data_IF_653173946588
#
_entry.id   IF_653173946588
#
_cell.length_a   1.000
_cell.length_b   1.000
_cell.length_c   1.000
_cell.angle_alpha   90.00
_cell.angle_beta   90.00
_cell.angle_gamma   90.00
#
_symmetry.space_group_name_H-M   'P 1'
#
loop_
_entity.id
_entity.type
_entity.pdbx_description
1 polymer ?
#
# COMPACT_ATOMS: atom_id res chain seq x y z
N UNK A 1 -23.50 -28.29 9.06
CA UNK A 1 -21.97 -27.50 9.66
C UNK A 1 -20.59 -27.35 8.52
N UNK A 2 -20.21 -28.78 7.47
CA UNK A 2 -19.85 -28.66 6.41
C UNK A 2 -19.80 -27.17 6.10
N UNK A 3 -20.99 -26.87 5.73
CA UNK A 3 -21.24 -25.94 4.49
C UNK A 3 -20.62 -24.28 5.56
N UNK A 4 -20.42 -24.28 6.56
CA UNK A 4 -20.30 -23.29 7.66
C UNK A 4 -18.61 -23.15 7.51
N UNK A 5 -18.00 -24.25 7.38
CA UNK A 5 -16.72 -24.47 7.40
C UNK A 5 -16.37 -24.19 5.87
N UNK A 6 -16.62 -24.38 5.04
CA UNK A 6 -16.30 -23.81 3.64
C UNK A 6 -16.83 -22.32 3.68
N UNK A 7 -17.67 -21.28 4.06
CA UNK A 7 -17.75 -20.64 4.20
C UNK A 7 -16.67 -19.57 5.04
N UNK A 8 -16.23 -19.82 6.07
CA UNK A 8 -15.57 -19.49 6.90
C UNK A 8 -14.10 -19.11 6.02
N UNK A 9 -13.70 -20.42 5.61
CA UNK A 9 -12.45 -20.98 4.55
C UNK A 9 -12.47 -19.97 3.25
N UNK A 10 -13.80 -19.78 2.61
CA UNK A 10 -13.94 -18.75 1.23
C UNK A 10 -13.38 -17.35 1.98
N UNK A 11 -14.17 -16.99 3.06
CA UNK A 11 -13.92 -15.63 3.48
C UNK A 11 -12.56 -15.05 4.23
N UNK A 12 -11.94 -16.51 4.49
CA UNK A 12 -10.39 -15.97 5.41
C UNK A 12 -9.60 -15.99 3.89
N UNK A 13 -9.89 -16.92 3.00
CA UNK A 13 -8.79 -16.90 1.73
C UNK A 13 -9.11 -15.58 1.35
N UNK A 14 -10.09 -14.96 0.87
CA UNK A 14 -10.64 -13.54 0.22
C UNK A 14 -10.01 -12.53 0.85
N UNK A 15 -10.36 -12.89 2.70
CA UNK A 15 -9.65 -11.35 3.63
C UNK A 15 -8.11 -11.64 3.22
N UNK A 16 -7.33 -12.72 3.00
CA UNK A 16 -5.71 -12.70 2.77
C UNK A 16 -5.26 -12.36 1.45
N UNK A 17 -6.34 -12.58 0.49
CA UNK A 17 -6.11 -12.03 -0.79
C UNK A 17 -6.10 -10.50 -0.74
N UNK A 18 -6.78 -9.69 0.07
CA UNK A 18 -7.39 -8.27 0.11
C UNK A 18 -5.94 -7.92 0.68
N UNK A 19 -5.81 -8.19 2.17
CA UNK A 19 -4.40 -7.99 2.61
C UNK A 19 -3.16 -7.78 1.89
N UNK A 20 -3.08 -9.20 0.82
CA UNK A 20 -2.23 -9.05 0.17
C UNK A 20 -2.24 -7.88 -0.70
N UNK A 21 -2.79 -7.71 -1.25
CA UNK A 21 -3.35 -6.36 -2.34
C UNK A 21 -2.84 -5.07 -1.82
N UNK A 22 -3.25 -4.90 -0.42
CA UNK A 22 -3.37 -3.43 0.35
C UNK A 22 -1.70 -3.71 1.01
N UNK A 23 -1.29 -4.50 1.54
CA UNK A 23 0.80 -4.28 1.52
C UNK A 23 1.21 -3.73 -0.27
N UNK A 24 0.89 -4.72 -0.91
CA UNK A 24 1.48 -4.26 -2.27
C UNK A 24 1.07 -2.85 -2.70
N UNK A 25 0.31 -2.47 -2.66
CA UNK A 25 -0.37 -0.45 -2.55
C UNK A 25 0.46 -0.01 -1.45
N UNK A 26 0.60 -0.50 -0.46
CA UNK A 26 1.45 0.40 0.85
C UNK A 26 3.14 0.29 0.40
N UNK A 27 3.43 -0.85 -0.18
CA UNK A 27 4.68 -0.99 -0.60
C UNK A 27 5.17 -0.37 -1.50
N UNK A 28 4.51 -0.20 -2.47
CA UNK A 28 4.29 0.72 -3.79
C UNK A 28 4.45 2.28 -3.38
N UNK A 29 3.50 2.86 -2.36
CA UNK A 29 3.27 4.13 -1.58
C UNK A 29 4.86 4.44 -0.93
N UNK A 30 5.29 3.67 -0.13
CA UNK A 30 6.76 3.49 0.45
C UNK A 30 7.76 3.39 -0.32
N UNK A 31 7.67 2.74 -1.61
CA UNK A 31 8.85 2.75 -2.78
C UNK A 31 9.27 4.17 -3.55
N UNK A 32 7.91 4.67 -3.76
CA UNK A 32 7.27 5.73 -4.55
C UNK A 32 8.04 7.05 -4.20
N UNK A 33 7.25 7.09 -2.93
CA UNK A 33 7.24 8.50 -1.86
C UNK A 33 8.95 8.41 -1.10
N UNK A 34 9.62 7.18 -1.21
CA UNK A 34 11.39 6.97 -0.79
C UNK A 34 12.31 7.87 -1.70
N UNK A 35 11.43 7.09 -3.26
CA UNK A 35 12.46 7.92 -4.57
C UNK A 35 12.23 8.98 -4.57
N UNK A 36 11.14 9.76 -4.36
CA UNK A 36 11.06 10.88 -4.46
C UNK A 36 11.38 11.67 -3.79
N UNK A 37 11.80 11.68 -2.30
CA UNK A 37 12.20 12.18 -1.23
C UNK A 37 13.90 12.54 -1.56
N UNK A 38 14.14 11.13 -2.05
CA UNK A 38 15.30 10.73 -2.14
C UNK A 38 16.56 11.95 -3.12
N UNK A 39 15.25 12.18 -4.64
CA UNK A 39 15.67 13.09 -5.67
C UNK A 39 15.68 14.46 -5.24
N UNK A 40 14.71 14.91 -4.27
CA UNK A 40 14.25 15.98 -3.57
C UNK A 40 15.38 16.38 -3.27
N UNK A 41 15.98 15.89 -1.96
CA UNK A 41 16.83 15.98 -1.02
C UNK A 41 17.97 16.03 -1.52
N UNK A 42 18.74 14.96 -2.68
CA UNK A 42 19.97 15.60 -3.29
C UNK A 42 19.88 16.56 -4.44
N UNK A 43 19.01 17.07 -4.77
CA UNK A 43 18.98 18.18 -5.39
C UNK A 43 19.16 19.57 -4.42
N UNK A 44 18.14 19.36 -3.42
CA UNK A 44 18.18 20.72 -2.44
C UNK A 44 19.73 20.67 -1.95
N UNK A 45 20.31 19.28 -1.50
CA UNK A 45 21.86 19.32 -1.03
C UNK A 45 22.91 19.84 -1.80
N UNK A 46 22.74 19.27 -3.36
CA UNK A 46 23.47 19.85 -3.97
C UNK A 46 23.36 21.56 -4.27
N UNK A 47 22.12 21.85 -4.12
CA UNK A 47 22.25 23.69 -4.35
C UNK A 47 22.74 24.23 -3.13
N UNK A 48 21.93 23.79 -1.93
CA UNK A 48 22.85 24.22 -0.25
C UNK A 48 24.18 23.84 -0.54
N UNK A 49 25.02 23.08 -1.08
CA UNK A 49 26.41 22.71 -1.09
C UNK A 49 27.42 23.98 -2.24
N UNK A 50 26.20 23.88 -3.35
CA UNK A 50 26.75 25.17 -4.27
C UNK A 50 26.46 26.57 -4.22
N UNK A 51 27.80 27.14 -3.77
CA UNK A 51 28.04 28.20 -3.34
C UNK A 51 29.54 28.63 -2.98
N UNK A 52 29.76 29.86 -2.93
CA UNK A 52 30.86 30.40 -2.97
C UNK A 52 31.47 30.56 -1.56
N UNK A 53 32.18 30.26 -1.37
CA UNK A 53 33.71 30.08 0.09
C UNK A 53 33.53 31.66 0.64
N UNK A 54 33.90 32.73 -0.49
CA UNK A 54 34.24 33.95 0.39
C UNK A 54 32.61 34.54 0.84
N UNK A 55 32.98 36.30 1.23
CA UNK A 55 32.16 36.78 2.18
C UNK A 55 31.01 37.49 1.67
N UNK A 56 31.06 37.36 0.13
CA UNK A 56 29.49 37.95 -0.27
C UNK A 56 28.63 36.46 -0.88
N UNK A 57 27.52 36.33 -0.31
CA UNK A 57 26.18 35.43 -0.45
C UNK A 57 26.07 35.09 -2.16
N UNK A 58 26.92 34.17 -2.88
CA UNK A 58 26.71 34.12 -4.06
C UNK A 58 26.53 32.45 -3.66
N UNK A 59 25.83 31.42 -4.60
CA UNK A 59 25.56 30.33 -4.60
C UNK A 59 23.98 30.21 -4.78
N UNK A 60 23.51 28.71 -4.75
CA UNK A 60 22.16 28.16 -5.68
C UNK A 60 21.09 28.02 -4.76
N UNK A 61 21.14 28.41 -3.48
CA UNK A 61 19.83 28.40 -2.66
C UNK A 61 19.81 29.44 -1.90
N UNK A 62 18.71 30.01 -1.88
CA UNK A 62 18.40 31.33 -1.21
C UNK A 62 17.45 30.69 -0.41
N UNK A 63 17.66 31.58 1.06
CA UNK A 63 16.67 31.38 1.86
C UNK A 63 15.32 32.63 1.71
N UNK A 64 16.48 33.79 1.70
CA UNK A 64 15.22 35.13 1.66
C UNK A 64 16.07 36.26 0.34
N UNK A 65 15.70 37.44 -0.06
CA UNK A 65 16.81 37.87 -0.76
C UNK A 65 17.88 38.39 0.28
N UNK A 66 19.71 38.15 -0.55
CA UNK A 66 20.46 38.54 -0.34
C UNK A 66 21.00 37.39 0.93
N UNK A 67 20.42 36.58 1.35
CA UNK A 67 20.85 35.66 2.25
C UNK A 67 20.30 34.37 1.41
N UNK A 68 21.36 32.75 1.75
CA UNK A 68 21.73 31.79 1.06
C UNK A 68 21.83 30.90 2.66
N UNK A 69 21.32 29.95 1.70
CA UNK A 69 21.52 28.77 2.62
C UNK A 69 22.27 27.66 2.53
N UNK A 70 22.98 27.83 3.78
CA UNK A 70 25.16 27.64 4.18
C UNK A 70 24.98 26.15 4.39
N UNK A 71 24.67 25.56 2.75
CA UNK A 71 25.31 23.99 3.26
C UNK A 71 24.13 22.91 3.80
N UNK A 72 24.08 21.76 3.43
CA UNK A 72 22.98 21.23 3.80
C UNK A 72 22.08 20.65 5.52
N UNK A 73 23.40 20.69 6.10
CA UNK A 73 23.02 20.54 7.45
C UNK A 73 22.45 22.01 7.76
N UNK A 74 22.07 22.65 7.26
CA UNK A 74 21.02 24.02 7.09
C UNK A 74 19.96 24.43 6.46
N UNK A 75 19.33 22.81 5.84
CA UNK A 75 18.32 22.63 5.21
C UNK A 75 17.05 22.51 6.65
N UNK A 76 17.63 22.52 7.73
CA UNK A 76 16.38 22.01 8.24
C UNK A 76 15.89 20.78 8.16
N UNK A 77 14.47 21.19 7.97
CA UNK A 77 13.06 20.11 8.19
C UNK A 77 13.54 19.15 6.47
N UNK A 78 13.41 20.35 5.72
CA UNK A 78 13.90 19.57 4.46
C UNK A 78 15.23 18.92 4.35
N UNK A 79 16.25 18.91 4.98
CA UNK A 79 17.32 18.17 5.21
C UNK A 79 17.16 16.90 5.80
N UNK A 80 16.36 16.53 6.57
CA UNK A 80 15.69 15.75 7.51
C UNK A 80 16.46 13.88 6.93
N UNK A 81 17.14 13.03 7.90
CA UNK A 81 16.79 12.29 6.98
C UNK A 81 15.68 10.99 7.21
N UNK A 82 15.41 9.95 6.49
CA UNK A 82 14.36 9.17 6.80
C UNK A 82 14.47 8.41 8.12
N UNK A 83 13.30 8.61 8.88
CA UNK A 83 13.23 8.34 10.00
C UNK A 83 12.53 7.04 10.25
N UNK A 84 13.86 6.03 11.06
CA UNK A 84 13.30 4.60 11.12
C UNK A 84 11.41 4.61 11.28
N UNK A 85 10.71 3.79 11.05
CA UNK A 85 9.65 3.57 11.53
C UNK A 85 9.24 2.62 12.74
N UNK A 86 9.14 3.08 13.49
CA UNK A 86 8.96 1.84 14.67
C UNK A 86 7.81 1.89 15.54
N UNK A 87 7.20 2.61 14.43
CA UNK A 87 5.09 2.73 14.89
C UNK A 87 4.55 3.17 13.68
N UNK A 88 3.03 2.53 13.64
CA UNK A 88 2.45 3.03 12.90
C UNK A 88 1.89 4.63 12.85
N UNK A 89 2.56 5.11 11.78
CA UNK A 89 2.09 6.57 11.84
C UNK A 89 0.58 7.01 11.30
N UNK A 90 -0.26 7.55 12.32
CA UNK A 90 -2.34 7.76 12.03
C UNK A 90 -2.23 9.07 11.04
N UNK A 91 -1.24 9.36 10.91
CA UNK A 91 -1.24 10.97 10.50
C UNK A 91 -1.61 10.77 8.82
N UNK A 92 -2.78 11.09 7.72
CA UNK A 92 -2.67 11.06 6.27
C UNK A 92 -1.43 12.31 5.88
N UNK A 93 -1.05 12.21 4.63
CA UNK A 93 -0.08 12.75 4.17
C UNK A 93 -0.80 14.24 4.35
N UNK A 94 -0.69 15.85 4.42
CA UNK A 94 -1.21 17.09 4.26
C UNK A 94 -0.79 17.40 2.95
N UNK A 95 0.62 17.44 2.45
CA UNK A 95 0.87 17.77 1.26
C UNK A 95 0.75 17.03 0.20
N UNK A 96 0.33 15.98 0.29
CA UNK A 96 -0.10 15.45 -1.10
C UNK A 96 -1.49 14.73 -0.71
N UNK A 97 -2.18 15.57 -1.14
CA UNK A 97 -3.69 14.90 -1.07
C UNK A 97 -4.38 14.24 -2.36
N UNK A 98 -5.85 13.64 -2.08
CA UNK A 98 -6.29 12.91 -3.16
C UNK A 98 -5.73 13.64 -4.73
N UNK A 99 -6.05 14.97 -4.69
CA UNK A 99 -6.14 16.16 -5.67
C UNK A 99 -4.87 16.16 -6.44
N UNK A 100 -4.10 16.16 -5.73
CA UNK A 100 -1.80 15.97 -5.79
C UNK A 100 -1.38 16.95 -5.27
N UNK A 101 0.21 17.40 -5.65
CA UNK A 101 0.87 18.25 -4.34
C UNK A 101 0.18 19.31 -4.21
N UNK A 102 -0.41 19.58 -3.22
CA UNK A 102 -1.06 20.85 -2.61
C UNK A 102 -0.37 22.00 -2.97
N UNK A 103 0.67 22.44 -2.86
CA UNK A 103 1.58 23.21 -2.80
C UNK A 103 2.57 23.84 -3.71
N UNK A 104 2.92 22.60 -5.02
CA UNK A 104 3.63 22.44 -5.97
C UNK A 104 2.88 23.13 -7.00
N UNK A 105 2.85 24.71 -7.27
CA UNK A 105 2.49 25.18 -8.46
C UNK A 105 3.10 25.70 -9.54
N UNK A 106 2.64 25.55 -10.84
CA UNK A 106 3.45 26.51 -11.79
C UNK A 106 4.01 27.78 -11.22
N UNK A 107 5.37 27.62 -11.65
CA UNK A 107 6.04 29.38 -11.62
C UNK A 107 6.63 29.39 -13.16
N UNK A 108 6.88 30.91 -13.87
CA UNK A 108 7.77 31.10 -14.60
C UNK A 108 9.26 31.11 -14.69
N UNK A 109 9.53 31.52 -15.88
CA UNK A 109 10.92 31.64 -15.34
C UNK A 109 11.39 32.84 -15.18
N UNK A 110 12.29 32.99 -13.73
CA UNK A 110 12.48 34.31 -13.38
C UNK A 110 11.72 34.82 -11.85
N UNK A 111 10.54 34.37 -11.94
CA UNK A 111 9.54 34.45 -11.38
C UNK A 111 9.71 34.10 -9.92
N UNK A 112 10.13 32.59 -9.57
CA UNK A 112 10.57 32.47 -8.33
C UNK A 112 12.29 32.51 -7.70
N UNK A 113 12.94 33.51 -8.51
CA UNK A 113 14.18 33.30 -8.43
C UNK A 113 13.70 34.91 -6.80
N UNK A 114 14.26 34.92 -6.07
CA UNK A 114 14.31 35.77 -5.02
C UNK A 114 16.18 36.42 -5.72
N UNK A 115 16.17 36.92 -6.11
CA UNK A 115 17.44 37.59 -6.84
C UNK A 115 17.35 38.62 -5.87
N UNK A 116 18.68 38.61 -5.28
CA UNK A 116 19.50 39.00 -4.95
C UNK A 116 20.75 39.60 -6.21
N UNK A 117 21.32 40.47 -6.40
CA UNK A 117 21.63 41.02 -7.40
C UNK A 117 23.53 40.26 -6.96
N UNK A 118 23.43 39.17 -6.15
CA UNK A 118 24.93 38.90 -5.41
C UNK A 118 24.43 37.21 -6.06
N UNK A 119 23.43 36.45 -6.44
CA UNK A 119 22.74 35.17 -6.16
C UNK A 119 23.60 34.65 -7.53
N UNK A 120 25.04 34.22 -7.87
CA UNK A 120 25.42 33.64 -8.92
C UNK A 120 25.25 31.90 -8.74
N UNK A 121 24.36 31.30 -9.78
CA UNK A 121 23.81 29.98 -9.81
C UNK A 121 24.15 29.37 -11.01
N UNK A 122 25.37 29.00 -11.48
CA UNK A 122 25.51 28.54 -12.95
C UNK A 122 24.71 27.35 -13.27
N UNK A 123 24.46 26.80 -12.21
CA UNK A 123 23.38 25.48 -12.34
C UNK A 123 22.04 25.71 -13.47
N UNK A 124 21.95 27.03 -13.18
CA UNK A 124 20.09 27.23 -13.36
C UNK A 124 20.52 28.10 -14.60
N UNK A 125 21.63 28.29 -15.65
CA UNK A 125 22.29 29.45 -16.82
C UNK A 125 22.42 28.03 -17.64
N UNK A 126 21.74 27.85 -18.91
CA UNK A 126 21.87 26.99 -19.87
C UNK A 126 23.06 27.91 -21.15
N UNK A 127 23.47 29.44 -21.17
CA UNK A 127 24.23 29.94 -21.81
C UNK A 127 25.81 29.45 -21.83
N UNK A 128 26.76 29.75 -22.74
CA UNK A 128 27.59 29.74 -22.96
C UNK A 128 28.78 30.43 -22.03
N UNK A 129 28.58 31.78 -21.33
CA UNK A 129 28.76 32.77 -20.79
C UNK A 129 29.00 32.32 -18.63
N UNK A 130 27.85 31.33 -18.46
CA UNK A 130 27.51 31.84 -17.03
C UNK A 130 27.26 30.49 -16.59
N UNK A 131 27.05 29.83 -17.67
CA UNK A 131 26.08 28.00 -17.49
C UNK A 131 27.38 27.19 -16.97
N UNK A 132 26.93 26.01 -16.77
CA UNK A 132 27.64 24.70 -15.67
C UNK A 132 28.19 23.97 -17.13
N UNK A 133 28.57 24.21 -18.10
CA UNK A 133 29.65 23.85 -19.28
C UNK A 133 30.31 24.68 -19.41
N UNK A 134 31.14 26.06 -19.01
CA UNK A 134 32.26 27.20 -19.54
C UNK A 134 31.33 27.51 -21.03
N UNK A 135 32.49 27.19 -22.10
CA UNK A 135 32.03 27.94 -23.58
C UNK A 135 30.90 27.27 -24.02
N UNK A 136 30.55 26.18 -23.72
CA UNK A 136 29.25 25.82 -24.19
C UNK A 136 28.12 25.72 -24.01
N UNK A 137 26.89 25.92 -24.85
CA UNK A 137 25.63 25.51 -23.94
C UNK A 137 24.90 24.49 -23.62
N UNK A 138 24.20 24.60 -22.61
CA UNK A 138 23.44 23.36 -21.82
C UNK A 138 22.35 22.73 -23.19
N UNK A 139 22.35 21.75 -23.72
CA UNK A 139 21.04 21.20 -24.77
C UNK A 139 19.64 21.86 -24.20
N UNK A 140 18.98 22.22 -24.92
CA UNK A 140 17.76 22.22 -25.21
C UNK A 140 16.89 21.11 -24.22
N UNK A 141 15.73 21.87 -23.29
CA UNK A 141 15.26 20.78 -22.67
C UNK A 141 15.85 20.09 -21.58
N UNK A 142 16.62 20.81 -20.91
CA UNK A 142 17.09 20.31 -19.89
C UNK A 142 16.22 20.39 -18.70
N UNK A 143 16.46 19.47 -17.84
CA UNK A 143 15.65 19.71 -16.61
C UNK A 143 16.17 19.16 -15.13
N UNK A 144 15.57 19.52 -14.14
CA UNK A 144 16.28 18.51 -12.93
C UNK A 144 14.87 17.96 -12.32
N UNK A 145 15.05 17.36 -11.10
CA UNK A 145 13.96 16.55 -10.72
C UNK A 145 13.09 16.02 -11.51
N UNK A 146 13.39 14.72 -12.10
CA UNK A 146 12.84 14.51 -13.13
C UNK A 146 11.93 15.23 -14.34
N UNK A 147 12.33 16.29 -14.40
CA UNK A 147 11.58 17.21 -14.88
C UNK A 147 10.35 18.23 -14.76
N UNK A 148 10.71 18.30 -13.04
CA UNK A 148 9.89 19.32 -12.28
C UNK A 148 10.65 20.53 -12.37
N UNK A 149 11.61 20.97 -12.41
CA UNK A 149 12.05 22.53 -12.94
C UNK A 149 12.93 22.25 -14.30
N UNK A 150 12.68 23.34 -15.14
CA UNK A 150 12.93 23.57 -16.10
C UNK A 150 14.14 24.45 -16.75
N UNK A 151 14.37 23.86 -17.24
CA UNK A 151 16.15 25.18 -17.50
C UNK A 151 15.52 26.23 -18.61
N UNK A 152 15.77 27.34 -18.49
CA UNK A 152 15.96 27.90 -19.52
C UNK A 152 16.43 27.70 -21.17
N UNK A 153 16.09 27.58 -22.40
CA UNK A 153 17.22 27.78 -23.29
C UNK A 153 17.77 29.09 -23.19
N UNK A 154 18.84 29.18 -23.86
CA UNK A 154 20.04 29.97 -24.02
C UNK A 154 20.31 31.52 -23.44
N UNK A 155 20.09 31.04 -21.63
CA UNK A 155 20.28 32.09 -21.08
C UNK A 155 20.09 31.78 -19.15
N UNK A 156 19.84 32.29 -18.21
CA UNK A 156 19.39 32.31 -17.25
C UNK A 156 18.32 32.07 -16.66
N UNK A 157 18.02 31.43 -15.84
CA UNK A 157 16.42 30.89 -15.34
C UNK A 157 15.61 29.47 -15.45
N UNK A 158 14.77 29.52 -14.57
CA UNK A 158 13.91 28.13 -14.60
C UNK A 158 12.58 28.14 -14.32
N UNK A 159 11.83 27.28 -14.83
CA UNK A 159 10.03 27.56 -14.45
C UNK A 159 10.02 25.99 -13.85
N UNK A 160 8.90 26.09 -13.20
CA UNK A 160 8.41 24.79 -12.32
C UNK A 160 6.98 23.65 -13.06
N UNK A 161 7.15 22.93 -13.30
CA UNK A 161 5.97 22.20 -13.67
C UNK A 161 4.78 22.18 -12.65
N UNK A 162 3.02 22.54 -12.86
CA UNK A 162 2.47 22.58 -11.90
C UNK A 162 1.81 21.28 -11.51
N UNK A 163 2.09 21.09 -10.05
CA UNK A 163 1.97 19.54 -10.01
C UNK A 163 0.87 19.64 -8.13
N UNK A 164 -0.11 20.56 -8.53
CA UNK A 164 -1.03 20.58 -7.51
C UNK A 164 -2.00 20.01 -8.40
N UNK A 165 -2.46 20.01 -9.12
CA UNK A 165 -3.81 19.41 -10.14
C UNK A 165 -2.98 17.62 -11.05
N UNK A 166 -2.51 16.98 -10.60
CA UNK A 166 -2.16 15.94 -11.41
C UNK A 166 -3.82 14.86 -11.37
N UNK A 167 -4.07 14.74 -12.47
CA UNK A 167 -4.67 13.46 -13.17
C UNK A 167 -3.37 12.39 -13.79
N UNK A 168 -4.11 11.40 -14.18
CA UNK A 168 -3.50 10.40 -15.27
C UNK A 168 -3.58 10.46 -16.92
N UNK A 169 -3.46 11.37 -16.83
CA UNK A 169 -3.65 12.15 -18.34
C UNK A 169 -2.74 13.23 -18.47
N UNK A 170 -1.89 14.28 -17.38
CA UNK A 170 -0.95 15.36 -17.07
C UNK A 170 0.46 14.77 -18.24
N UNK A 171 0.61 15.17 -19.20
CA UNK A 171 1.20 14.31 -19.92
C UNK A 171 2.58 15.33 -19.73
N UNK A 172 2.69 16.80 -19.07
CA UNK A 172 3.78 17.38 -18.69
C UNK A 172 4.43 17.14 -17.46
N UNK A 173 3.87 16.64 -16.50
CA UNK A 173 4.21 16.37 -15.25
C UNK A 173 5.55 14.98 -15.02
N UNK A 174 6.57 14.96 -14.09
CA UNK A 174 7.71 13.98 -13.97
C UNK A 174 7.41 12.52 -13.42
N UNK A 175 7.38 11.46 -14.53
CA UNK A 175 7.24 10.20 -14.18
C UNK A 175 6.87 9.65 -12.44
N UNK A 176 8.25 10.64 -12.08
CA UNK A 176 8.41 10.22 -10.25
C UNK A 176 7.38 10.64 -9.57
N UNK A 177 6.98 12.08 -9.66
CA UNK A 177 6.00 13.17 -8.90
C UNK A 177 4.46 12.29 -8.98
N UNK A 178 4.00 11.46 -10.49
CA UNK A 178 3.25 11.08 -10.87
C UNK A 178 3.14 9.95 -10.09
N UNK A 179 4.36 9.09 -9.91
CA UNK A 179 4.39 7.64 -9.01
C UNK A 179 3.55 7.83 -8.01
N UNK A 180 4.37 8.49 -7.16
CA UNK A 180 4.45 9.17 -5.81
C UNK A 180 2.62 9.25 -5.54
N UNK A 181 2.39 10.03 -6.45
CA UNK A 181 1.24 10.78 -6.06
C UNK A 181 0.19 9.38 -6.02
N UNK A 182 0.08 9.40 -7.37
CA UNK A 182 -0.77 7.81 -7.73
C UNK A 182 -0.45 6.69 -6.61
N UNK A 183 0.52 6.59 -6.15
CA UNK A 183 0.65 4.99 -5.12
C UNK A 183 0.30 6.02 -3.85
N UNK A 184 0.76 6.90 -3.55
CA UNK A 184 0.32 7.59 -1.81
C UNK A 184 -1.48 7.48 -2.14
N UNK A 185 -2.31 8.01 -2.81
CA UNK A 185 -3.12 8.27 -2.91
C UNK A 185 -4.10 7.05 -3.25
N UNK A 186 -4.16 5.64 -4.13
CA UNK A 186 -3.83 4.50 -3.63
C UNK A 186 -3.89 3.82 -2.19
N UNK A 187 -2.97 4.21 -1.74
CA UNK A 187 -2.71 3.76 -0.17
C UNK A 187 -3.80 4.11 0.53
N UNK A 188 -4.00 5.43 0.56
CA UNK A 188 -4.61 6.30 1.49
C UNK A 188 -5.89 6.12 1.93
N UNK A 189 -6.69 5.47 0.28
CA UNK A 189 -8.17 5.10 0.12
C UNK A 189 -8.28 3.89 0.47
N UNK A 190 -7.34 2.66 0.78
CA UNK A 190 -7.29 1.32 0.48
C UNK A 190 -7.88 0.91 2.07
N UNK A 191 -9.39 0.14 1.90
CA UNK A 191 -9.97 0.00 3.49
C UNK A 191 -9.53 -1.15 3.85
N UNK A 192 -8.48 -1.97 3.62
CA UNK A 192 -7.32 -2.58 4.46
C UNK A 192 -6.55 -2.25 5.31
N UNK A 193 -6.46 -1.20 5.16
CA UNK A 193 -5.74 -0.63 6.32
C UNK A 193 -6.17 -0.28 7.88
N UNK A 194 -7.38 -0.46 7.54
CA UNK A 194 -8.01 -0.90 8.51
C UNK A 194 -8.19 -2.44 8.96
N UNK A 195 -8.13 -3.31 9.99
CA UNK A 195 -7.46 -4.13 10.66
C UNK A 195 -9.39 -4.86 10.41
N UNK A 196 -9.17 -5.93 9.81
CA UNK A 196 -10.52 -6.91 9.37
C UNK A 196 -10.03 -7.47 10.52
N UNK A 197 -11.06 -6.84 11.77
CA UNK A 197 -10.97 -7.71 13.33
C UNK A 197 -12.40 -9.01 12.81
N UNK A 198 -11.51 -10.40 12.78
CA UNK A 198 -12.13 -11.43 12.24
C UNK A 198 -13.64 -11.38 12.86
N UNK A 199 -14.42 -11.34 12.04
CA UNK A 199 -16.15 -11.08 12.58
C UNK A 199 -16.58 -12.87 11.94
N UNK A 200 -17.45 -13.51 12.99
CA UNK A 200 -18.31 -14.63 12.66
C UNK A 200 -18.85 -14.30 11.32
N UNK A 201 -18.93 -15.58 10.41
CA UNK A 201 -19.67 -15.44 9.28
C UNK A 201 -21.41 -14.90 9.42
N UNK A 202 -21.94 -14.73 8.55
CA UNK A 202 -23.44 -14.57 8.88
C UNK A 202 -24.37 -15.51 8.37
N UNK A 203 -25.45 -15.73 8.48
CA UNK A 203 -26.33 -16.61 7.73
C UNK A 203 -26.28 -16.14 6.12
N UNK A 204 -26.89 -14.37 5.97
CA UNK A 204 -26.39 -14.28 4.18
C UNK A 204 -25.21 -14.33 4.00
N UNK A 205 -23.67 -13.94 4.53
CA UNK A 205 -22.21 -14.52 3.90
C UNK A 205 -22.25 -16.00 3.73
N UNK A 206 -22.89 -17.09 4.47
CA UNK A 206 -23.03 -18.44 4.03
C UNK A 206 -23.47 -18.26 3.06
N UNK A 207 -25.31 -18.19 2.69
CA UNK A 207 -26.10 -17.75 1.74
C UNK A 207 -24.93 -17.43 0.31
N UNK A 208 -24.55 -16.56 0.92
CA UNK A 208 -23.75 -16.16 -1.08
C UNK A 208 -22.46 -17.04 -1.15
N UNK A 209 -21.60 -17.51 -0.59
CA UNK A 209 -20.98 -18.54 -0.48
C UNK A 209 -20.86 -19.70 -1.46
N UNK A 210 -19.79 -19.14 -2.97
CA UNK A 210 -19.74 -20.45 -3.57
C UNK A 210 -19.48 -22.00 -2.98
N UNK A 211 -18.14 -21.64 -1.89
CA UNK A 211 -17.57 -22.60 -1.59
C UNK A 211 -19.01 -23.20 -0.73
N UNK A 212 -19.88 -22.85 0.23
CA UNK A 212 -20.67 -23.33 1.25
C UNK A 212 -21.95 -23.93 0.55
N UNK A 213 -22.04 -23.41 -0.90
CA UNK A 213 -23.09 -24.42 -1.90
C UNK A 213 -22.69 -25.46 -2.21
N UNK A 214 -21.15 -25.40 -2.50
CA UNK A 214 -20.65 -26.64 -3.59
C UNK A 214 -20.84 -27.93 -2.34
N UNK A 215 -20.35 -27.44 -0.92
CA UNK A 215 -20.24 -28.15 -0.20
C UNK A 215 -21.65 -28.81 0.23
N UNK A 216 -22.65 -28.07 0.07
CA UNK A 216 -24.21 -28.37 0.60
C UNK A 216 -24.81 -28.77 -0.24
N UNK A 217 -24.69 -28.82 -1.63
CA UNK A 217 -24.97 -29.75 -2.68
C UNK A 217 -24.13 -30.90 -2.51
N UNK A 218 -22.92 -31.17 -2.44
CA UNK A 218 -21.65 -32.41 -2.09
C UNK A 218 -22.26 -33.01 -0.73
N UNK A 219 -22.68 -32.45 0.73
CA UNK A 219 -22.66 -33.37 2.03
C UNK A 219 -24.51 -33.53 2.08
N UNK A 220 -24.64 -32.28 1.63
CA UNK A 220 -26.69 -32.63 2.40
C UNK A 220 -27.54 -32.87 1.01
N UNK A 221 -27.04 -32.79 -0.18
CA UNK A 221 -28.01 -33.05 -1.32
C UNK A 221 -27.67 -34.19 -1.77
N UNK A 222 -25.83 -34.95 -1.16
CA UNK A 222 -25.07 -36.25 -1.48
C UNK A 222 -25.08 -35.93 -3.18
N UNK A 223 -25.14 -34.74 -3.97
CA UNK A 223 -25.03 -34.80 -5.18
C UNK A 223 -23.01 -34.28 -5.79
N UNK A 224 -22.17 -35.45 -5.94
CA UNK A 224 -21.65 -35.89 -6.57
C UNK A 224 -20.65 -34.39 -7.57
N UNK A 225 -21.76 -34.31 -8.35
CA UNK A 225 -21.48 -32.99 -9.56
C UNK A 225 -20.85 -31.87 -9.03
N UNK A 226 -19.70 -31.33 -10.07
CA UNK A 226 -19.37 -30.35 -9.29
C UNK A 226 -20.53 -29.15 -9.73
N UNK A 227 -20.21 -28.21 -8.65
CA UNK A 227 -20.96 -27.21 -8.41
C UNK A 227 -21.10 -26.55 -9.63
N UNK A 228 -22.46 -25.85 -10.26
CA UNK A 228 -22.48 -25.01 -11.77
C UNK A 228 -23.30 -23.36 -10.88
N UNK A 229 -23.37 -22.78 -10.69
CA UNK A 229 -23.78 -21.52 -10.44
C UNK A 229 -25.19 -21.30 -11.14
N UNK A 230 -24.98 -21.27 -12.65
CA UNK A 230 -26.18 -21.09 -13.66
C UNK A 230 -26.88 -22.37 -13.11
N UNK A 231 -27.37 -23.24 -12.72
CA UNK A 231 -28.05 -24.96 -12.90
C UNK A 231 -28.11 -24.83 -11.42
N UNK A 232 -27.39 -24.91 -10.08
CA UNK A 232 -27.83 -25.27 -9.26
C UNK A 232 -28.16 -24.14 -8.13
N UNK A 233 -28.10 -22.91 -8.16
CA UNK A 233 -28.75 -21.85 -7.65
C UNK A 233 -29.86 -22.02 -6.98
N UNK A 234 -30.93 -22.04 -8.39
CA UNK A 234 -32.29 -22.08 -8.19
C UNK A 234 -32.73 -23.44 -7.44
N UNK A 235 -31.70 -24.39 -7.18
CA UNK A 235 -32.46 -25.43 -6.10
C UNK A 235 -31.84 -25.24 -4.50
N UNK A 236 -30.29 -24.65 -4.88
CA UNK A 236 -29.75 -24.81 -3.49
C UNK A 236 -29.79 -23.47 -2.45
N UNK A 237 -30.42 -22.74 -3.34
CA UNK A 237 -30.13 -21.65 -2.09
C UNK A 237 -31.72 -21.60 -1.56
N UNK A 238 -32.94 -21.86 -1.93
CA UNK A 238 -34.34 -21.92 -0.95
C UNK A 238 -33.74 -22.76 -0.05
N UNK A 239 -33.44 -23.76 -0.53
CA UNK A 239 -33.03 -24.86 0.78
C UNK A 239 -31.90 -24.65 2.20
N UNK A 240 -31.14 -23.66 1.07
CA UNK A 240 -30.13 -23.32 1.98
C UNK A 240 -30.26 -21.93 2.78
N UNK A 241 -31.84 -21.12 2.47
CA UNK A 241 -32.48 -20.19 3.45
C UNK A 241 -33.11 -20.52 4.07
N UNK A 242 -33.65 -21.98 3.77
CA UNK A 242 -34.40 -22.97 5.03
C UNK A 242 -33.53 -23.26 6.15
N UNK A 243 -32.53 -24.09 5.92
CA UNK A 243 -31.83 -24.90 6.43
C UNK A 243 -31.04 -23.89 7.22
N UNK A 244 -30.51 -22.92 6.91
CA UNK A 244 -29.60 -21.98 7.76
C UNK A 244 -30.99 -20.47 7.36
N UNK A 245 -31.54 -20.15 8.52
CA UNK A 245 -32.73 -18.76 8.42
C UNK A 245 -31.69 -17.33 9.07
N UNK A 246 -32.45 -16.23 8.50
CA UNK A 246 -31.83 -15.37 9.06
C UNK A 246 -32.33 -14.63 10.34
N UNK A 247 -31.66 -15.72 11.56
CA UNK A 247 -31.81 -15.51 12.80
C UNK A 247 -30.89 -14.71 13.84
N UNK A 248 -30.96 -14.11 14.85
CA UNK A 248 -30.20 -13.84 15.56
C UNK A 248 -29.42 -14.75 16.22
N UNK A 249 -29.91 -16.02 16.39
CA UNK A 249 -29.44 -17.47 16.91
C UNK A 249 -28.26 -17.55 16.00
N UNK A 250 -28.42 -17.87 14.69
CA UNK A 250 -27.27 -18.11 13.90
C UNK A 250 -25.98 -18.67 14.26
N UNK A 251 -25.42 -17.49 14.88
CA UNK A 251 -24.26 -17.63 15.80
C UNK A 251 -24.16 -18.83 16.98
N UNK A 252 -25.10 -17.98 17.17
CA UNK A 252 -25.15 -19.34 18.64
C UNK A 252 -25.35 -21.13 18.38
N UNK A 253 -26.14 -20.70 17.19
CA UNK A 253 -26.62 -22.49 16.38
C UNK A 253 -25.33 -23.03 15.72
N UNK A 254 -24.92 -21.93 14.99
CA UNK A 254 -24.16 -22.91 14.37
C UNK A 254 -22.17 -22.39 14.29
N UNK A 255 -22.23 -21.03 14.73
CA UNK A 255 -20.88 -20.59 15.16
C UNK A 255 -20.15 -21.02 16.04
N UNK A 256 -20.87 -20.89 17.62
CA UNK A 256 -20.41 -21.07 18.48
C UNK A 256 -20.11 -23.04 18.45
N UNK A 257 -20.59 -23.41 18.24
CA UNK A 257 -20.26 -25.37 18.44
C UNK A 257 -18.68 -24.78 17.63
N UNK A 258 -18.11 -24.97 16.35
CA UNK A 258 -17.41 -24.37 15.51
C UNK A 258 -16.41 -23.79 16.40
N UNK A 259 -16.59 -22.60 17.19
CA UNK A 259 -15.37 -22.14 17.86
C UNK A 259 -15.07 -22.80 19.46
N UNK A 260 -16.27 -23.84 19.95
CA UNK A 260 -16.10 -23.86 21.22
C UNK A 260 -15.58 -25.79 21.16
N UNK A 261 -15.98 -25.98 20.11
CA UNK A 261 -15.85 -27.45 20.19
C UNK A 261 -14.51 -27.79 20.91
N UNK A 262 -13.82 -28.46 21.87
CA UNK A 262 -12.87 -28.79 22.67
C UNK A 262 -11.94 -29.85 21.52
N UNK A 263 -10.93 -29.70 21.21
CA UNK A 263 -9.63 -30.46 20.41
C UNK A 263 -9.00 -31.26 21.74
N UNK A 264 -9.13 -32.61 21.85
CA UNK A 264 -7.89 -33.57 23.24
C UNK A 264 -6.83 -33.01 22.12
N UNK A 265 -5.75 -32.85 23.18
CA UNK A 265 -4.26 -32.30 22.64
C UNK A 265 -3.57 -33.76 22.20
N UNK A 266 -4.35 -34.99 22.31
CA UNK A 266 -3.43 -35.96 21.30
C UNK A 266 -3.39 -35.55 19.95
N UNK A 267 -4.09 -34.83 19.67
CA UNK A 267 -4.44 -34.45 17.96
C UNK A 267 -3.35 -33.91 17.59
N UNK A 268 -2.81 -33.28 18.52
CA UNK A 268 -1.51 -32.27 18.03
C UNK A 268 0.19 -31.99 19.57
N UNK A 269 -0.28 -32.62 20.11
CA UNK A 269 0.84 -33.09 21.04
C UNK A 269 0.73 -34.58 21.41
N UNK A 270 1.80 -34.90 21.38
CA UNK A 270 2.34 -36.55 21.89
C UNK A 270 1.87 -36.76 23.03
N UNK A 271 1.82 -36.31 24.30
CA UNK A 271 1.98 -36.74 25.99
C UNK A 271 0.53 -35.99 26.41
N UNK A 272 -0.62 -35.55 26.02
CA UNK A 272 -1.63 -35.57 26.84
C UNK A 272 -3.15 -35.85 26.68
N UNK A 273 -4.00 -36.29 27.58
CA UNK A 273 -5.63 -36.32 26.86
C UNK A 273 -6.32 -35.84 27.16
N UNK A 274 -5.56 -34.38 27.79
CA UNK A 274 -6.21 -33.09 27.90
C UNK A 274 -7.46 -32.87 26.63
N UNK A 275 -8.54 -32.13 26.67
CA UNK A 275 -9.32 -31.33 25.92
C UNK A 275 -8.91 -30.13 26.54
N UNK A 276 -8.36 -28.74 25.42
CA UNK A 276 -8.44 -27.91 25.01
C UNK A 276 -9.32 -27.02 24.27
N UNK A 277 -9.98 -25.96 24.55
CA UNK A 277 -11.13 -25.53 23.75
C UNK A 277 -10.78 -24.65 22.08
N UNK A 278 -11.04 -24.78 21.26
CA UNK A 278 -10.35 -23.98 19.74
C UNK A 278 -10.30 -22.49 20.34
N UNK A 279 -10.87 -22.11 21.53
CA UNK A 279 -10.97 -20.63 21.59
C UNK A 279 -10.10 -20.32 22.14
N UNK A 280 -9.42 -21.26 23.02
CA UNK A 280 -8.12 -20.70 23.82
C UNK A 280 -6.69 -20.95 23.31
N UNK A 281 -6.86 -22.03 22.32
CA UNK A 281 -5.38 -22.36 21.69
C UNK A 281 -5.08 -20.80 20.69
N UNK A 282 -4.51 -20.29 20.99
CA UNK A 282 -3.94 -18.74 19.74
C UNK A 282 -2.60 -19.48 18.67
N UNK A 283 -2.68 -20.23 18.93
CA UNK A 283 -1.08 -21.02 17.62
C UNK A 283 -1.66 -21.59 16.63
N UNK A 284 -1.70 -20.87 15.43
CA UNK A 284 -2.29 -21.52 14.13
C UNK A 284 -2.14 -22.89 13.67
N UNK A 285 -1.02 -23.38 14.23
CA UNK A 285 0.27 -24.40 13.95
C UNK A 285 -0.47 -25.60 14.45
N UNK A 286 -1.21 -25.66 15.74
CA UNK A 286 -1.95 -26.61 16.58
C UNK A 286 -3.07 -27.06 15.55
N UNK A 287 -3.92 -25.53 15.37
CA UNK A 287 -4.71 -26.03 14.39
C UNK A 287 -5.45 -26.50 13.33
N UNK A 288 -4.21 -26.31 12.76
CA UNK A 288 -3.75 -27.03 11.35
C UNK A 288 -3.80 -28.79 11.10
N UNK A 289 -3.14 -29.03 12.05
CA UNK A 289 -3.02 -30.84 12.33
C UNK A 289 -3.95 -31.28 12.38
N UNK A 290 -4.89 -30.50 13.15
CA UNK A 290 -6.38 -31.21 13.76
C UNK A 290 -7.50 -31.42 12.92
N UNK A 291 -7.14 -30.57 11.72
CA UNK A 291 -7.83 -30.79 11.02
C UNK A 291 -7.31 -31.61 9.81
N UNK A 292 -6.32 -32.14 9.18
CA UNK A 292 -5.79 -32.89 8.55
C UNK A 292 -6.27 -34.38 9.15
N UNK A 293 -6.26 -34.29 10.44
CA UNK A 293 -6.36 -35.90 11.55
C UNK A 293 -8.29 -36.42 11.27
N UNK A 294 -8.68 -35.31 11.33
CA UNK A 294 -10.10 -35.62 11.34
C UNK A 294 -10.64 -36.08 9.64
N UNK A 295 -9.93 -35.31 9.07
CA UNK A 295 -10.41 -35.71 7.54
C UNK A 295 -10.01 -36.92 6.71
N UNK A 296 -8.88 -37.72 7.72
CA UNK A 296 -8.52 -38.90 7.46
C UNK A 296 -9.74 -39.92 8.20
N UNK A 297 -10.21 -39.94 9.27
CA UNK A 297 -10.78 -40.42 9.97
C UNK A 297 -12.11 -40.69 9.22
N UNK A 298 -12.80 -39.04 7.87
CA UNK A 298 -13.85 -39.14 7.56
C UNK A 298 -14.44 -39.69 6.06
N UNK A 299 -13.16 -40.45 5.35
CA UNK A 299 -12.90 -41.19 4.21
C UNK A 299 -13.09 -39.64 3.30
N UNK A 300 -13.41 -38.34 3.63
CA UNK A 300 -13.27 -36.98 2.79
C UNK A 300 -11.75 -37.17 2.58
N UNK A 301 -12.07 -36.81 1.34
CA UNK A 301 -10.22 -36.12 0.63
C UNK A 301 -9.86 -35.02 0.78
N UNK A 302 -8.93 -35.09 1.38
CA UNK A 302 -7.83 -34.20 2.13
C UNK A 302 -7.38 -33.21 1.06
N UNK A 303 -8.30 -32.24 0.53
CA UNK A 303 -7.73 -31.28 -0.65
C UNK A 303 -7.78 -29.93 0.24
N UNK A 304 -6.15 -30.13 0.55
CA UNK A 304 -5.64 -28.88 0.68
C UNK A 304 -4.40 -28.88 1.60
N UNK A 305 -2.89 -29.74 0.95
CA UNK A 305 -2.17 -29.65 1.95
C UNK A 305 -1.89 -28.20 1.81
N UNK A 306 -1.55 -27.58 2.51
CA UNK A 306 -1.03 -26.23 2.35
C UNK A 306 0.24 -26.41 2.68
N UNK A 307 1.35 -26.83 1.43
CA UNK A 307 2.71 -26.40 1.28
C UNK A 307 2.88 -25.07 1.03
N UNK A 308 2.59 -23.97 1.73
CA UNK A 308 3.09 -23.02 1.80
C UNK A 308 3.94 -22.55 2.57
N UNK A 309 5.66 -23.26 1.25
CA UNK A 309 7.00 -23.13 1.90
C UNK A 309 6.97 -21.24 2.10
N UNK A 310 6.99 -20.51 2.75
CA UNK A 310 7.55 -19.40 3.26
C UNK A 310 9.24 -19.81 3.28
N UNK A 311 9.70 -19.76 1.88
CA UNK A 311 11.27 -19.15 1.50
C UNK A 311 11.05 -17.72 2.01
N UNK A 312 11.36 -17.46 3.09
CA UNK A 312 12.44 -15.78 3.11
C UNK A 312 13.83 -16.20 2.05
#
# INVERSE_FOLDING_TARGET
>A
MISVLAAIQEKSKTALAASAASITKLTMAVASGSLLRGRILEFLELLAETRQKSVAARGCLSQNVGSLINGKANLGDCGQQTTPTSKLGKKKPTKIAAAAFTELKSASAGDDQVAGNTAKCGLFTTDSSHGVLDTAQTANGAAYLGGYVKLAANGPGNSTVALNALSTSTATASPDFKAAWRDIAAAATDPAAQKASYKPITSAELRVSAAAKAAYKLAVLKDNRKYKKSVDNAIIEPLMAKDYPDSQDFEDTWWKPVNTNSIGKLAYSEDSEENEELTDSKDSGKKCKFNETKVKASNVPATQAHTGEILL
#
